data_IF_839321170183
#
_entry.id   IF_839321170183
#
_cell.length_a   1.000
_cell.length_b   1.000
_cell.length_c   1.000
_cell.angle_alpha   90.00
_cell.angle_beta   90.00
_cell.angle_gamma   90.00
#
_symmetry.space_group_name_H-M   'P 1'
#
loop_
_entity.id
_entity.type
_entity.pdbx_description
1 polymer ?
#
# COMPACT_ATOMS: atom_id res chain seq x y z
N UNK A 1 14.50 -19.63 5.68
CA UNK A 1 13.95 -19.54 4.42
C UNK A 1 12.76 -20.51 4.90
N UNK A 2 12.36 -21.68 4.72
CA UNK A 2 11.52 -22.80 5.37
C UNK A 2 9.97 -22.03 5.88
N UNK A 3 10.44 -21.32 6.88
CA UNK A 3 9.07 -20.50 7.69
C UNK A 3 8.52 -19.46 6.55
N UNK A 4 9.29 -19.02 5.83
CA UNK A 4 8.59 -17.95 4.77
C UNK A 4 7.92 -18.46 3.40
N UNK A 5 8.54 -19.70 3.12
CA UNK A 5 7.81 -20.45 2.52
C UNK A 5 6.05 -21.28 2.87
N UNK A 6 6.09 -21.73 3.84
CA UNK A 6 4.86 -21.74 4.48
C UNK A 6 3.96 -20.43 4.62
N UNK A 7 4.36 -19.07 5.26
CA UNK A 7 3.55 -18.17 5.07
C UNK A 7 3.03 -17.65 3.60
N UNK A 8 3.77 -17.76 2.51
CA UNK A 8 3.85 -17.54 1.85
C UNK A 8 2.89 -18.28 1.20
N UNK A 9 2.55 -19.68 1.20
CA UNK A 9 1.61 -20.69 0.87
C UNK A 9 0.22 -20.08 1.50
N UNK A 10 0.61 -19.68 2.32
CA UNK A 10 -0.64 -19.49 3.58
C UNK A 10 -1.55 -18.43 2.64
N UNK A 11 -0.95 -17.30 2.62
CA UNK A 11 -1.06 -15.88 2.20
C UNK A 11 -1.47 -16.16 0.25
N UNK A 12 -1.24 -17.51 -0.68
CA UNK A 12 -1.62 -17.51 -1.74
C UNK A 12 -2.92 -18.08 -1.43
N UNK A 13 -3.26 -19.10 -0.44
CA UNK A 13 -4.44 -20.06 -0.31
C UNK A 13 -5.43 -19.19 -0.34
N UNK A 14 -5.23 -18.20 0.98
CA UNK A 14 -6.60 -17.32 0.99
C UNK A 14 -7.26 -16.45 -0.23
N UNK A 15 -6.21 -16.14 -0.70
CA UNK A 15 -6.86 -15.28 -2.65
C UNK A 15 -8.16 -16.28 -3.20
N UNK A 16 -8.38 -17.80 -3.12
CA UNK A 16 -9.35 -18.34 -3.43
C UNK A 16 -10.82 -17.98 -3.22
N UNK A 17 -10.89 -16.90 -2.95
CA UNK A 17 -12.66 -16.67 -2.24
C UNK A 17 -13.59 -17.10 -3.66
N UNK A 18 -14.58 -18.18 -3.91
CA UNK A 18 -15.27 -18.41 -4.77
C UNK A 18 -16.51 -17.59 -4.64
N UNK A 19 -16.91 -17.21 -6.10
CA UNK A 19 -17.43 -16.19 -5.92
C UNK A 19 -18.98 -16.51 -5.80
N UNK A 20 -19.52 -15.59 -5.11
CA UNK A 20 -21.19 -15.64 -5.18
C UNK A 20 -21.96 -15.79 -6.14
N UNK A 21 -22.91 -16.21 -6.46
CA UNK A 21 -23.82 -16.04 -7.78
C UNK A 21 -24.17 -14.59 -7.75
N UNK A 22 -24.40 -13.61 -6.82
CA UNK A 22 -24.26 -12.17 -6.95
C UNK A 22 -23.04 -11.52 -7.41
N UNK A 23 -22.15 -12.19 -7.41
CA UNK A 23 -20.50 -11.73 -8.18
C UNK A 23 -20.29 -12.21 -9.51
N UNK A 24 -20.84 -13.50 -9.73
CA UNK A 24 -21.11 -14.05 -11.61
C UNK A 24 -22.19 -13.17 -12.14
N UNK A 25 -22.64 -12.60 -12.01
CA UNK A 25 -23.87 -11.24 -12.79
C UNK A 25 -23.05 -10.30 -13.21
N UNK A 26 -22.15 -9.84 -12.10
CA UNK A 26 -21.60 -8.22 -12.74
C UNK A 26 -21.18 -8.81 -13.91
N UNK A 27 -20.88 -7.26 -15.02
CA UNK A 27 -20.65 -6.76 -15.79
C UNK A 27 -19.66 -6.15 -16.04
N UNK A 28 -18.50 -6.41 -15.40
CA UNK A 28 -17.17 -6.35 -15.15
C UNK A 28 -15.88 -6.73 -15.78
N UNK A 29 -14.64 -6.16 -16.04
CA UNK A 29 -13.43 -7.04 -16.56
C UNK A 29 -13.47 -7.76 -15.89
N UNK A 30 -13.52 -7.77 -14.28
CA UNK A 30 -13.00 -8.25 -13.10
C UNK A 30 -14.20 -9.35 -12.38
N UNK A 31 -14.96 -10.05 -13.14
CA UNK A 31 -15.85 -11.00 -12.70
C UNK A 31 -15.27 -12.15 -12.33
N UNK A 32 -15.62 -12.73 -10.86
CA UNK A 32 -15.43 -13.90 -10.24
C UNK A 32 -14.30 -13.49 -9.32
N UNK A 33 -13.21 -12.45 -9.70
CA UNK A 33 -12.06 -12.03 -8.34
C UNK A 33 -12.68 -11.21 -7.65
N UNK A 34 -13.31 -10.11 -8.05
CA UNK A 34 -13.77 -8.78 -7.42
C UNK A 34 -15.11 -9.07 -6.53
N UNK A 35 -14.81 -8.44 -5.52
CA UNK A 35 -15.92 -8.78 -4.61
C UNK A 35 -16.66 -7.15 -4.69
N UNK A 36 -17.94 -7.21 -4.53
CA UNK A 36 -18.96 -5.83 -4.11
C UNK A 36 -19.36 -5.52 -6.03
N UNK A 37 -19.91 -4.66 -6.13
CA UNK A 37 -20.54 -4.00 -6.85
C UNK A 37 -19.62 -3.49 -8.08
N UNK A 38 -19.87 -3.85 -9.49
CA UNK A 38 -18.68 -3.54 -10.49
C UNK A 38 -18.97 -2.43 -11.04
N UNK A 39 -18.00 -1.62 -11.10
CA UNK A 39 -17.87 -0.36 -12.42
C UNK A 39 -19.62 -0.77 -13.22
N UNK A 40 -20.20 0.56 -13.24
CA UNK A 40 -21.49 0.30 -13.99
C UNK A 40 -21.49 1.29 -15.57
N UNK A 41 -20.35 2.00 -15.12
CA UNK A 41 -20.09 2.86 -16.50
C UNK A 41 -18.69 3.23 -16.90
N UNK A 42 -18.26 3.41 -18.43
CA UNK A 42 -16.84 3.86 -18.60
C UNK A 42 -15.93 4.62 -17.28
N UNK A 43 -17.18 5.75 -17.21
CA UNK A 43 -16.43 7.24 -15.93
C UNK A 43 -15.77 6.48 -14.86
N UNK A 44 -16.70 5.11 -14.29
CA UNK A 44 -16.89 4.49 -13.15
C UNK A 44 -14.76 3.75 -12.96
N UNK A 45 -14.80 3.12 -14.34
CA UNK A 45 -13.05 2.46 -14.73
C UNK A 45 -12.59 3.48 -14.76
N UNK A 46 -12.47 5.17 -15.24
CA UNK A 46 -11.67 5.70 -15.18
C UNK A 46 -11.41 6.57 -14.11
N UNK A 47 -12.43 6.38 -13.22
CA UNK A 47 -12.13 6.65 -11.48
C UNK A 47 -11.17 5.71 -10.59
N UNK A 48 -11.64 4.05 -11.11
CA UNK A 48 -10.67 3.19 -10.25
C UNK A 48 -9.49 3.26 -11.35
N UNK A 49 -9.17 3.54 -12.31
CA UNK A 49 -7.61 3.75 -12.89
C UNK A 49 -7.27 4.78 -11.81
N UNK A 50 -7.52 6.14 -12.00
CA UNK A 50 -7.05 7.13 -11.29
C UNK A 50 -7.11 6.75 -9.57
N UNK A 51 -7.56 5.60 -8.85
CA UNK A 51 -7.16 5.68 -7.64
C UNK A 51 -6.42 4.67 -7.36
N UNK A 52 -6.29 3.98 -8.42
CA UNK A 52 -4.65 2.33 -8.62
C UNK A 52 -3.70 3.78 -8.90
N UNK A 53 -3.26 4.42 -8.99
CA UNK A 53 -2.69 5.28 -9.25
C UNK A 53 -2.02 6.49 -8.12
N UNK A 54 -3.00 7.14 -7.76
CA UNK A 54 -2.93 7.59 -6.16
C UNK A 54 -2.79 6.28 -5.28
N UNK A 55 -2.72 5.33 -5.53
CA UNK A 55 -2.86 4.04 -4.44
C UNK A 55 -1.64 3.81 -4.42
N UNK A 56 -0.97 3.50 -5.92
CA UNK A 56 0.78 3.41 -6.29
C UNK A 56 1.53 4.12 -5.34
N UNK A 57 1.33 5.63 -5.95
CA UNK A 57 2.18 7.16 -5.10
C UNK A 57 1.90 6.87 -3.75
N UNK A 58 1.02 6.46 -3.36
CA UNK A 58 1.18 7.01 -1.49
C UNK A 58 1.41 5.28 -0.92
N UNK A 59 1.53 4.37 -1.47
CA UNK A 59 2.20 2.95 -1.07
C UNK A 59 3.91 3.14 -1.63
N UNK A 60 4.54 3.64 -2.61
CA UNK A 60 5.36 3.95 -2.91
C UNK A 60 6.20 5.26 -2.21
N UNK A 61 5.45 6.40 -1.18
CA UNK A 61 5.94 7.33 -0.43
C UNK A 61 5.97 6.62 1.25
N UNK A 62 4.86 5.89 1.30
CA UNK A 62 4.99 5.06 2.52
C UNK A 62 5.97 4.03 2.55
N UNK A 63 6.27 3.26 1.47
CA UNK A 63 7.77 2.39 1.33
C UNK A 63 9.05 3.27 1.79
N UNK A 64 8.86 4.11 0.86
CA UNK A 64 10.28 5.47 0.84
C UNK A 64 10.22 6.17 2.07
N UNK A 65 8.77 6.10 2.75
CA UNK A 65 9.26 6.52 4.30
C UNK A 65 9.66 5.49 5.19
N UNK A 66 9.17 3.97 4.84
CA UNK A 66 9.51 3.41 6.38
C UNK A 66 11.06 2.44 6.08
N UNK A 67 11.73 2.44 4.48
CA UNK A 67 13.15 2.08 3.83
C UNK A 67 13.89 3.14 4.11
N UNK A 68 13.89 4.39 3.96
CA UNK A 68 14.19 5.61 3.95
C UNK A 68 13.58 6.14 5.66
N UNK A 69 14.04 5.31 6.72
CA UNK A 69 13.94 6.38 7.78
C UNK A 69 15.45 6.87 7.97
N UNK A 70 15.51 8.33 7.26
CA UNK A 70 16.68 8.53 6.75
C UNK A 70 17.09 9.85 8.03
N UNK A 71 16.88 9.81 9.25
CA UNK A 71 17.20 10.56 10.45
C UNK A 71 18.52 11.76 9.54
N UNK A 72 18.14 12.45 8.74
CA UNK A 72 19.15 13.63 8.24
C UNK A 72 19.34 14.59 8.60
N UNK A 73 19.19 15.21 9.79
CA UNK A 73 19.32 16.47 10.87
C UNK A 73 19.59 15.84 11.88
N UNK A 74 20.96 16.18 13.07
CA UNK A 74 21.45 17.02 13.47
C UNK A 74 20.66 17.81 14.48
N UNK A 75 19.38 17.64 14.53
CA UNK A 75 18.89 18.35 15.78
C UNK A 75 17.96 17.97 16.91
N UNK A 76 16.87 16.69 16.63
CA UNK A 76 16.82 16.14 18.10
C UNK A 76 17.10 15.72 19.93
N UNK A 77 16.70 15.39 20.53
CA UNK A 77 17.79 15.42 21.91
C UNK A 77 18.68 14.25 21.67
N UNK A 78 19.29 13.69 20.45
CA UNK A 78 19.98 13.08 20.13
C UNK A 78 21.06 13.96 19.20
N UNK A 79 21.02 15.47 19.17
CA UNK A 79 21.23 16.24 18.58
C UNK A 79 21.14 17.64 18.83
N UNK A 80 20.65 17.89 20.26
CA UNK A 80 20.26 19.08 20.71
C UNK A 80 21.92 20.01 21.71
N UNK A 81 22.88 19.20 20.94
CA UNK A 81 24.05 20.17 21.65
C UNK A 81 24.90 21.26 20.59
N UNK A 82 24.65 20.48 19.12
CA UNK A 82 25.30 21.76 18.27
C UNK A 82 24.46 22.88 17.98
N UNK A 83 23.45 23.56 18.27
CA UNK A 83 23.43 24.71 18.44
C UNK A 83 24.37 25.13 19.91
N UNK A 84 24.43 24.71 20.87
CA UNK A 84 24.95 24.96 22.52
C UNK A 84 26.63 25.54 22.22
N UNK A 85 27.14 24.82 21.28
CA UNK A 85 28.91 25.23 21.52
C UNK A 85 29.27 26.35 20.46
N UNK A 86 28.47 26.82 19.60
CA UNK A 86 28.78 27.82 18.96
C UNK A 86 28.85 29.24 19.67
N UNK A 87 28.41 29.75 21.05
CA UNK A 87 28.45 30.43 21.78
C UNK A 87 29.38 30.17 23.04
N UNK A 88 30.67 30.53 22.76
CA UNK A 88 31.69 30.49 23.67
C UNK A 88 32.00 30.45 25.01
N UNK A 89 31.18 29.71 25.41
CA UNK A 89 31.89 29.41 27.32
C UNK A 89 32.95 28.16 27.53
#
# INVERSE_FOLDING_TARGET
MRKYIFTISVILVSGTAFACDACKKQKSLFTGISHGRGPESNWDYLIVALMIVVTLYVLFAALKCMFKSSENHRSHIKYTFIESDDYGI
#
